data_IF_352285854150
#
_entry.id   IF_352285854150
#
_cell.length_a   1.000
_cell.length_b   1.000
_cell.length_c   1.000
_cell.angle_alpha   90.00
_cell.angle_beta   90.00
_cell.angle_gamma   90.00
#
_symmetry.space_group_name_H-M   'P 1'
#
loop_
_entity.id
_entity.type
_entity.pdbx_description
1 polymer ?
#
# COMPACT_ATOMS: atom_id res chain seq x y z
N UNK A 1 3.88 14.91 33.96
CA UNK A 1 3.99 15.62 33.17
C UNK A 1 5.16 14.85 31.80
N UNK A 2 6.33 14.59 32.29
CA UNK A 2 7.18 13.58 31.92
C UNK A 2 6.93 12.60 31.17
N UNK A 3 6.38 11.55 31.84
CA UNK A 3 5.67 10.46 31.46
C UNK A 3 5.00 10.41 29.97
N UNK A 4 3.70 11.29 29.99
CA UNK A 4 3.01 11.27 28.87
C UNK A 4 4.05 12.22 27.76
N UNK A 5 4.97 13.23 27.57
CA UNK A 5 6.16 13.38 26.60
C UNK A 5 6.69 12.04 26.11
N UNK A 6 7.28 11.23 27.45
CA UNK A 6 7.43 9.90 26.73
C UNK A 6 7.20 8.79 25.87
N UNK A 7 5.60 8.92 26.13
CA UNK A 7 4.93 8.06 25.77
C UNK A 7 4.46 9.07 23.88
N UNK A 8 4.09 9.67 23.70
CA UNK A 8 3.78 11.05 22.80
C UNK A 8 5.23 10.56 21.84
N UNK A 9 6.35 10.58 22.22
CA UNK A 9 7.56 10.69 21.53
C UNK A 9 8.26 9.24 21.07
N UNK A 10 7.43 8.55 21.72
CA UNK A 10 7.67 7.01 20.95
C UNK A 10 6.58 6.29 19.89
N UNK A 11 5.63 7.19 20.37
CA UNK A 11 4.19 7.18 19.19
C UNK A 11 4.93 7.93 17.83
N UNK A 12 5.43 8.66 17.89
CA UNK A 12 6.07 9.42 16.83
C UNK A 12 7.08 8.59 15.89
N UNK A 13 7.74 8.09 16.79
CA UNK A 13 9.24 7.65 16.41
C UNK A 13 8.24 6.29 15.37
N UNK A 14 7.58 6.09 15.95
CA UNK A 14 6.73 4.63 15.45
C UNK A 14 5.99 4.66 14.12
N UNK A 15 5.37 6.24 13.88
CA UNK A 15 4.50 6.90 12.88
C UNK A 15 6.17 7.36 11.58
N UNK A 16 6.82 7.49 12.06
CA UNK A 16 8.28 7.92 11.30
C UNK A 16 8.56 6.30 10.83
N UNK A 17 8.61 5.21 11.26
CA UNK A 17 9.07 3.95 10.64
C UNK A 17 7.98 3.42 9.51
N UNK A 18 6.61 4.08 10.16
CA UNK A 18 5.71 3.52 9.17
C UNK A 18 5.55 4.01 7.92
N UNK A 19 5.64 5.73 8.27
CA UNK A 19 6.08 6.57 6.89
C UNK A 19 7.57 5.88 6.00
N UNK A 20 8.37 5.72 6.32
CA UNK A 20 9.51 5.15 5.71
C UNK A 20 8.99 3.77 5.17
N UNK A 21 8.18 3.05 5.22
CA UNK A 21 7.68 2.00 4.56
C UNK A 21 6.79 2.25 3.44
N UNK A 22 5.79 3.26 3.85
CA UNK A 22 5.12 3.84 3.09
C UNK A 22 5.71 4.00 1.97
N UNK A 23 6.46 5.52 1.88
CA UNK A 23 7.85 5.56 1.18
C UNK A 23 8.45 5.00 0.18
N UNK A 24 8.65 3.95 0.78
CA UNK A 24 9.35 2.60 -0.12
C UNK A 24 8.57 2.23 -0.54
N UNK A 25 7.19 1.97 -0.83
CA UNK A 25 6.66 1.01 -1.47
C UNK A 25 6.22 0.14 -0.84
N UNK A 26 6.45 -0.52 0.49
CA UNK A 26 6.55 -1.74 1.20
C UNK A 26 5.11 -1.61 2.14
N UNK A 27 3.52 -2.15 1.42
CA UNK A 27 2.64 -2.59 1.63
C UNK A 27 2.77 -3.09 2.83
N UNK A 28 3.34 -4.51 2.61
CA UNK A 28 3.24 -5.85 3.83
C UNK A 28 3.80 -4.78 5.27
N UNK A 29 5.17 -4.73 5.22
CA UNK A 29 6.03 -3.94 6.36
C UNK A 29 4.93 -2.85 6.77
N UNK A 30 4.63 -1.89 6.03
CA UNK A 30 3.28 -0.52 6.08
C UNK A 30 2.30 -1.54 7.18
N UNK A 31 1.45 -2.41 6.75
CA UNK A 31 0.78 -2.66 7.33
C UNK A 31 1.03 -3.73 8.73
N UNK A 32 1.55 -4.07 8.39
CA UNK A 32 2.18 -4.58 10.02
C UNK A 32 2.69 -3.97 11.10
N UNK A 33 3.44 -2.90 10.69
CA UNK A 33 3.90 -1.77 11.60
C UNK A 33 2.45 -1.28 12.09
N UNK A 34 1.26 -0.77 11.01
CA UNK A 34 0.32 -0.66 11.86
C UNK A 34 -0.03 -1.19 12.81
N UNK A 35 -0.64 -2.69 12.47
CA UNK A 35 -0.80 -3.71 13.50
C UNK A 35 -0.29 -3.55 14.66
N UNK A 36 0.63 -3.85 14.89
CA UNK A 36 1.92 -3.54 15.73
C UNK A 36 0.87 -2.33 16.83
N UNK A 37 1.06 -1.22 15.96
CA UNK A 37 0.82 0.00 16.86
C UNK A 37 -1.03 0.23 17.70
N UNK A 38 -1.70 -0.54 16.57
CA UNK A 38 -3.00 -0.98 16.92
C UNK A 38 -2.79 -1.78 18.18
N UNK A 39 -2.38 -3.15 18.38
CA UNK A 39 -2.08 -3.73 19.69
C UNK A 39 -1.65 -3.38 20.56
N UNK A 40 -0.58 -2.23 20.36
CA UNK A 40 -0.32 -1.63 21.84
C UNK A 40 -1.46 0.05 21.69
N UNK A 41 -2.72 0.10 21.26
CA UNK A 41 -3.68 0.86 21.40
C UNK A 41 -3.75 2.33 21.08
N UNK A 42 -3.26 2.52 19.77
CA UNK A 42 -3.31 3.35 18.79
C UNK A 42 -4.90 3.56 18.84
N UNK A 43 -4.82 5.27 19.12
CA UNK A 43 -6.00 6.21 19.26
C UNK A 43 -6.24 6.52 17.71
N UNK A 44 -7.19 6.13 16.64
CA UNK A 44 -7.45 6.46 15.63
C UNK A 44 -7.19 7.81 15.02
N UNK A 45 -7.58 8.72 16.19
CA UNK A 45 -8.35 10.08 15.78
C UNK A 45 -7.14 10.91 16.08
N UNK A 46 -6.21 10.51 16.76
CA UNK A 46 -4.33 10.96 17.41
C UNK A 46 -3.75 10.76 16.07
N UNK A 47 -3.75 8.92 15.72
CA UNK A 47 -2.65 8.78 14.63
C UNK A 47 -3.23 9.54 13.86
N UNK A 48 -3.92 9.73 13.10
CA UNK A 48 -4.16 10.83 12.03
C UNK A 48 -3.91 12.00 11.90
N UNK A 49 -4.39 12.72 13.26
CA UNK A 49 -4.15 13.93 13.38
C UNK A 49 -2.34 13.94 13.46
N UNK A 50 -1.50 13.23 13.92
CA UNK A 50 -0.22 13.28 13.82
C UNK A 50 0.42 13.10 12.30
N UNK A 51 -0.63 12.34 11.67
CA UNK A 51 -0.17 12.59 10.18
C UNK A 51 -0.09 13.17 9.56
N UNK A 52 -1.29 14.26 9.77
CA UNK A 52 -0.81 15.44 9.36
C UNK A 52 -0.03 16.46 9.68
N UNK A 53 0.82 16.12 10.67
CA UNK A 53 1.42 17.19 11.23
C UNK A 53 2.75 16.77 10.44
N UNK A 54 3.04 15.37 10.77
CA UNK A 54 3.98 14.64 9.92
C UNK A 54 4.41 15.26 8.18
N UNK A 55 3.19 15.08 7.92
CA UNK A 55 3.15 15.60 6.28
C UNK A 55 3.50 17.09 5.80
N UNK A 56 2.89 17.48 7.08
CA UNK A 56 3.19 18.83 7.05
C UNK A 56 4.84 19.71 7.25
N UNK A 57 5.68 19.22 8.29
CA UNK A 57 6.81 19.24 8.79
C UNK A 57 7.61 18.64 7.45
N UNK A 58 7.42 17.51 6.47
CA UNK A 58 7.56 17.11 5.03
C UNK A 58 7.97 18.12 3.90
N UNK A 59 6.23 18.65 3.94
CA UNK A 59 5.88 19.35 3.00
C UNK A 59 6.53 21.09 3.03
N UNK A 60 6.59 21.38 4.35
CA UNK A 60 7.18 22.26 4.83
C UNK A 60 9.20 22.83 4.71
N UNK A 61 9.12 21.18 4.82
CA UNK A 61 10.81 21.10 4.82
C UNK A 61 11.44 20.87 3.20
N UNK A 62 10.50 20.40 2.54
CA UNK A 62 10.63 20.16 0.63
C UNK A 62 10.56 22.11 0.43
N UNK A 63 9.20 22.57 0.77
CA UNK A 63 9.20 24.30 0.53
C UNK A 63 9.78 24.99 0.62
N UNK A 64 9.76 25.29 2.16
CA UNK A 64 10.66 26.22 2.59
C UNK A 64 12.54 26.20 2.70
N UNK A 65 12.97 24.85 2.77
CA UNK A 65 13.86 24.58 3.21
C UNK A 65 13.94 24.03 4.81
N UNK A 66 15.22 23.84 5.26
CA UNK A 66 15.65 23.21 6.39
C UNK A 66 14.78 23.80 7.78
N UNK A 67 14.42 22.41 8.04
CA UNK A 67 13.53 23.14 10.03
C UNK A 67 15.02 23.62 10.72
N UNK A 68 14.44 24.56 11.61
CA UNK A 68 15.04 25.21 12.32
C UNK A 68 14.69 24.89 13.27
N UNK A 69 16.21 24.46 14.75
CA UNK A 69 15.49 24.15 15.91
C UNK A 69 14.00 23.99 16.33
N UNK A 70 12.82 23.70 16.35
CA UNK A 70 11.56 23.65 17.32
C UNK A 70 11.92 23.05 18.53
N UNK A 71 11.24 23.94 19.42
CA UNK A 71 11.16 23.32 20.71
C UNK A 71 10.15 21.78 21.08
N UNK A 72 9.58 21.84 19.78
CA UNK A 72 8.16 21.19 19.78
C UNK A 72 8.50 19.82 18.86
N UNK A 73 9.90 19.89 18.47
CA UNK A 73 10.46 18.82 17.49
C UNK A 73 12.00 18.32 18.03
N UNK A 74 11.71 17.26 18.06
CA UNK A 74 13.05 16.52 18.62
C UNK A 74 14.31 16.22 17.25
N UNK A 75 15.77 16.20 17.76
CA UNK A 75 16.76 16.79 16.69
C UNK A 75 16.58 15.06 15.86
N UNK A 76 16.36 13.84 16.55
CA UNK A 76 15.85 12.92 16.05
C UNK A 76 14.70 13.00 14.64
N UNK A 77 13.42 13.42 14.87
CA UNK A 77 12.39 14.27 14.03
C UNK A 77 13.38 14.60 12.96
N UNK A 78 13.84 16.14 13.27
CA UNK A 78 14.60 16.59 12.58
C UNK A 78 15.36 16.19 11.54
N UNK A 79 16.25 15.02 11.92
CA UNK A 79 16.95 14.20 11.16
C UNK A 79 16.07 13.23 10.01
N UNK A 80 15.10 12.37 10.46
CA UNK A 80 14.40 11.88 9.53
C UNK A 80 13.78 12.56 8.75
N UNK A 81 13.07 14.04 9.14
CA UNK A 81 12.50 14.59 8.30
C UNK A 81 13.27 15.31 6.72
N UNK A 82 14.99 15.33 7.41
CA UNK A 82 15.96 16.19 6.60
C UNK A 82 16.13 14.87 5.54
N UNK A 83 16.07 13.54 5.93
CA UNK A 83 16.50 12.34 5.23
C UNK A 83 15.16 11.67 4.07
N UNK A 84 14.14 11.55 4.74
CA UNK A 84 13.03 10.97 3.74
C UNK A 84 12.82 12.13 2.96
N UNK A 85 12.60 13.58 3.57
CA UNK A 85 12.66 14.61 2.35
C UNK A 85 13.06 14.43 1.02
N UNK A 86 14.49 13.69 0.63
CA UNK A 86 14.99 13.98 -0.34
C UNK A 86 14.45 13.39 -1.97
N UNK A 87 13.40 12.10 -1.27
CA UNK A 87 12.93 11.46 -2.59
C UNK A 87 11.38 11.77 -2.33
N UNK A 88 10.73 12.70 -1.74
CA UNK A 88 9.41 12.94 -1.70
C UNK A 88 9.52 14.10 -2.78
N UNK A 89 7.82 14.27 -3.14
CA UNK A 89 7.54 15.37 -4.33
C UNK A 89 6.38 15.55 -3.22
N UNK A 90 6.07 17.36 -3.07
CA UNK A 90 5.14 18.26 -2.75
C UNK A 90 3.55 17.38 -3.32
N UNK A 91 3.89 17.00 -4.79
CA UNK A 91 2.27 16.57 -5.17
C UNK A 91 2.07 15.54 -4.38
N UNK A 92 2.87 14.65 -4.52
CA UNK A 92 2.68 12.96 -3.34
C UNK A 92 1.89 13.43 -2.38
N UNK A 93 2.90 14.46 -1.19
CA UNK A 93 2.14 14.66 -0.04
C UNK A 93 1.03 15.29 -0.39
N UNK A 94 0.27 16.25 -0.90
CA UNK A 94 -0.63 17.04 -1.17
C UNK A 94 -1.91 16.22 -1.40
N UNK A 95 -1.93 15.33 -2.08
CA UNK A 95 -2.66 13.63 -2.21
C UNK A 95 -2.48 12.88 -0.64
N UNK A 96 -1.74 12.77 -0.06
CA UNK A 96 -1.57 12.34 0.96
C UNK A 96 -2.64 13.05 2.55
N UNK A 97 -2.12 14.07 1.78
CA UNK A 97 -2.91 15.46 3.39
C UNK A 97 -4.02 14.89 2.70
N UNK A 98 -4.56 15.29 1.56
CA UNK A 98 -6.35 14.98 1.23
C UNK A 98 -6.93 13.49 1.61
N UNK A 99 -5.97 12.51 1.76
CA UNK A 99 -6.57 11.38 1.74
C UNK A 99 -6.63 11.21 3.06
N UNK A 100 -5.85 11.68 4.23
CA UNK A 100 -5.87 11.35 5.90
C UNK A 100 -6.88 12.52 6.01
N UNK A 101 -7.11 13.88 5.42
CA UNK A 101 -8.93 14.58 5.91
C UNK A 101 -10.09 13.80 5.40
N UNK A 102 -9.73 13.26 4.69
CA UNK A 102 -11.07 11.86 4.12
C UNK A 102 -10.98 10.72 4.84
N UNK A 103 -9.89 10.36 5.59
CA UNK A 103 -9.92 9.30 5.85
C UNK A 103 -10.50 9.78 7.89
N UNK A 104 -10.19 10.86 8.01
CA UNK A 104 -10.74 11.43 9.58
C UNK A 104 -11.90 12.14 8.99
N UNK A 105 -12.90 12.01 8.12
CA UNK A 105 -14.34 12.13 7.74
C UNK A 105 -14.99 10.57 7.74
N UNK A 106 -14.21 9.86 7.27
CA UNK A 106 -14.83 8.43 7.30
C UNK A 106 -14.83 8.05 8.57
N UNK A 107 -13.53 7.74 9.39
CA UNK A 107 -13.63 7.37 10.73
C UNK A 107 -15.30 7.87 11.37
N UNK A 108 -15.74 8.74 11.17
CA UNK A 108 -17.19 8.86 12.09
C UNK A 108 -18.02 8.05 11.42
N UNK A 109 -18.13 7.26 9.80
CA UNK A 109 -19.12 6.31 9.24
C UNK A 109 -18.67 5.39 9.47
N UNK A 110 -17.87 5.18 9.39
CA UNK A 110 -17.20 3.55 9.65
C UNK A 110 -17.07 2.65 11.04
N UNK A 111 -17.67 2.14 11.56
CA UNK A 111 -18.35 1.62 12.39
C UNK A 111 -16.75 1.02 12.94
N UNK A 112 -15.91 0.58 12.10
CA UNK A 112 -14.56 -0.37 12.53
C UNK A 112 -13.30 0.77 11.98
N UNK A 113 -12.54 1.22 13.39
CA UNK A 113 -11.20 2.36 12.98
C UNK A 113 -10.18 1.64 12.66
N UNK A 114 -10.25 0.13 12.62
CA UNK A 114 -8.92 -0.79 12.47
C UNK A 114 -9.38 -0.79 11.20
N UNK A 115 -10.11 -1.17 10.46
CA UNK A 115 -9.97 -2.05 8.89
C UNK A 115 -10.48 -0.32 8.19
N UNK A 116 -10.67 1.06 8.78
CA UNK A 116 -10.43 1.77 8.22
C UNK A 116 -8.81 2.24 8.16
N UNK A 117 -8.03 2.48 9.16
CA UNK A 117 -6.63 2.59 9.00
C UNK A 117 -6.02 1.97 8.01
N UNK A 118 -6.54 0.55 8.00
CA UNK A 118 -5.51 -0.05 7.26
C UNK A 118 -5.76 0.20 5.85
N UNK A 119 -7.12 0.07 5.63
CA UNK A 119 -7.48 0.87 4.23
C UNK A 119 -7.14 2.06 3.58
N UNK A 120 -6.81 3.04 4.32
CA UNK A 120 -5.58 4.34 4.31
C UNK A 120 -4.52 4.08 4.33
N UNK A 121 -3.53 3.11 5.03
CA UNK A 121 -2.11 2.70 4.81
C UNK A 121 -1.74 1.95 3.46
N UNK A 122 -2.78 0.99 3.07
CA UNK A 122 -2.61 0.59 1.56
C UNK A 122 -3.16 1.50 0.80
N UNK A 123 -3.85 2.37 0.79
CA UNK A 123 -4.03 3.54 -0.21
C UNK A 123 -3.27 4.56 -0.28
N UNK A 124 -2.20 4.89 0.63
CA UNK A 124 -1.07 6.15 0.77
C UNK A 124 0.11 4.88 0.29
N UNK A 125 0.41 3.92 0.17
CA UNK A 125 1.45 3.02 -0.18
C UNK A 125 0.75 2.85 -1.97
N UNK A 126 -0.32 2.69 -1.96
CA UNK A 126 -0.66 2.39 -3.76
C UNK A 126 -0.53 4.11 -4.36
N UNK A 127 -0.79 4.82 -3.77
CA UNK A 127 -0.63 5.97 -4.24
C UNK A 127 0.78 6.37 -4.88
N UNK A 128 1.98 5.85 -4.09
CA UNK A 128 3.21 6.12 -4.06
C UNK A 128 3.78 5.20 -4.82
N UNK A 129 3.48 4.16 -5.49
CA UNK A 129 3.86 3.04 -5.92
C UNK A 129 3.15 3.58 -7.86
N UNK A 130 2.20 3.90 -8.16
CA UNK A 130 1.57 4.42 -8.97
C UNK A 130 2.54 5.66 -9.78
N UNK A 131 3.04 6.70 -8.53
CA UNK A 131 3.90 7.18 -9.31
C UNK A 131 5.31 7.00 -9.96
N UNK A 132 6.01 5.60 -8.78
CA UNK A 132 7.47 5.30 -9.47
C UNK A 132 7.12 4.26 -10.48
N UNK A 133 6.06 3.97 -11.38
CA UNK A 133 5.47 3.39 -12.63
C UNK A 133 6.04 2.17 -12.33
N UNK A 134 6.03 1.34 -10.83
CA UNK A 134 5.78 0.05 -10.34
C UNK A 134 4.71 -0.83 -10.54
N UNK A 135 3.52 -0.23 -10.68
CA UNK A 135 2.61 -0.56 -11.47
C UNK A 135 2.98 -1.60 -12.41
N UNK A 136 2.55 -3.09 -12.28
CA UNK A 136 1.96 -4.23 -13.32
C UNK A 136 3.48 -5.16 -13.75
N UNK A 137 4.55 -5.11 -12.76
CA UNK A 137 5.51 -6.36 -13.00
C UNK A 137 4.94 -7.23 -11.82
N UNK A 138 3.85 -7.56 -11.10
CA UNK A 138 3.37 -8.46 -10.16
C UNK A 138 2.41 -9.32 -10.56
N UNK A 139 1.59 -9.26 -11.77
CA UNK A 139 0.56 -9.53 -12.29
C UNK A 139 0.96 -10.78 -13.05
N UNK A 140 2.46 -9.90 -13.86
CA UNK A 140 2.54 -10.96 -15.26
C UNK A 140 3.41 -12.77 -14.90
N UNK A 141 3.66 -12.63 -13.25
CA UNK A 141 4.64 -13.55 -13.41
C UNK A 141 3.81 -14.84 -12.98
N UNK A 142 2.60 -14.72 -12.78
CA UNK A 142 1.57 -15.51 -11.79
C UNK A 142 1.20 -16.38 -13.08
N UNK A 143 0.87 -15.87 -14.19
CA UNK A 143 0.73 -16.57 -15.29
C UNK A 143 1.05 -17.50 -16.37
N UNK A 144 2.34 -16.97 -16.52
CA UNK A 144 3.55 -17.67 -16.63
C UNK A 144 4.01 -19.03 -16.45
N UNK A 145 3.35 -19.50 -15.47
CA UNK A 145 3.73 -20.93 -14.20
C UNK A 145 2.66 -22.33 -14.61
N UNK A 146 1.78 -21.63 -15.61
CA UNK A 146 0.34 -22.49 -15.55
C UNK A 146 0.65 -23.38 -17.35
N UNK A 147 1.42 -23.06 -17.76
CA UNK A 147 1.15 -23.67 -19.45
C UNK A 147 2.14 -24.36 -20.12
N UNK A 148 2.94 -24.87 -19.03
CA UNK A 148 4.34 -25.79 -19.41
C UNK A 148 4.32 -27.24 -18.77
N UNK A 149 3.24 -27.80 -18.38
CA UNK A 149 3.65 -29.21 -17.85
C UNK A 149 1.87 -29.82 -18.97
N UNK A 150 1.75 -30.00 -19.80
CA UNK A 150 1.54 -30.73 -20.40
C UNK A 150 1.53 -31.12 -22.31
N UNK A 151 2.69 -31.41 -22.98
CA UNK A 151 2.75 -31.74 -23.71
C UNK A 151 3.98 -32.91 -23.77
N UNK A 152 4.33 -33.98 -23.69
CA UNK A 152 4.82 -34.84 -24.29
C UNK A 152 4.42 -36.25 -24.22
N UNK A 153 4.59 -37.25 -25.07
CA UNK A 153 4.14 -38.57 -25.61
C UNK A 153 2.30 -38.81 -25.77
N UNK A 154 2.39 -39.35 -26.83
CA UNK A 154 2.42 -40.54 -27.53
C UNK A 154 2.34 -40.47 -29.26
N UNK A 155 3.20 -40.56 -30.01
CA UNK A 155 2.99 -40.94 -31.56
C UNK A 155 2.75 -42.77 -31.36
N UNK A 156 1.62 -43.08 -31.64
CA UNK A 156 1.47 -44.20 -32.81
C UNK A 156 0.77 -44.61 -33.54
N UNK A 157 1.07 -44.54 -34.75
CA UNK A 157 0.85 -45.30 -36.07
C UNK A 157 -0.81 -46.00 -36.08
N UNK A 158 -1.73 -45.90 -36.62
CA UNK A 158 -1.57 -46.94 -38.18
C UNK A 158 -3.21 -46.64 -38.79
N UNK A 159 -3.05 -46.97 -40.04
CA UNK A 159 -3.74 -46.39 -41.22
C UNK A 159 -4.67 -47.56 -41.73
N UNK A 160 -5.73 -47.46 -42.65
CA UNK A 160 -6.82 -47.13 -42.81
C UNK A 160 -7.21 -48.41 -43.78
N UNK A 161 -9.02 -48.39 -43.28
CA UNK A 161 -9.92 -48.70 -44.72
C UNK A 161 -11.43 -49.08 -44.46
N UNK A 162 -11.49 -48.08 -45.93
CA UNK A 162 -12.94 -47.99 -46.38
C UNK A 162 -13.88 -48.89 -45.76
N UNK A 163 -15.17 -48.30 -46.40
CA UNK A 163 -16.30 -48.66 -47.40
C UNK A 163 -17.65 -48.71 -46.85
N UNK A 164 -18.36 -47.70 -47.57
CA UNK A 164 -19.69 -47.66 -48.02
C UNK A 164 -20.79 -47.08 -47.26
N UNK A 165 -21.12 -46.16 -47.55
CA UNK A 165 -23.07 -45.91 -48.09
C UNK A 165 -23.37 -47.14 -48.44
N UNK A 166 -25.11 -47.24 -48.42
CA UNK A 166 -26.28 -46.19 -48.62
C UNK A 166 -27.54 -45.97 -47.71
N UNK A 167 -28.41 -44.68 -48.08
CA UNK A 167 -29.68 -45.09 -48.45
C UNK A 167 -30.46 -45.27 -47.30
N UNK A 168 -31.68 -44.19 -47.28
CA UNK A 168 -33.07 -44.01 -47.71
C UNK A 168 -33.55 -44.23 -46.28
N UNK A 169 -34.96 -43.86 -45.88
CA UNK A 169 -36.01 -42.87 -46.41
C UNK A 169 -36.50 -42.38 -45.77
N UNK A 170 -37.78 -41.92 -45.73
CA UNK A 170 -38.82 -41.22 -45.15
C UNK A 170 -39.80 -41.69 -43.97
N UNK A 171 -40.15 -40.43 -43.84
CA UNK A 171 -41.81 -40.12 -43.50
C UNK A 171 -41.94 -39.92 -41.75
N UNK A 172 -42.53 -38.58 -41.88
CA UNK A 172 -44.07 -38.33 -41.83
C UNK A 172 -44.61 -38.96 -40.23
N UNK A 173 -44.74 -38.70 -39.10
CA UNK A 173 -46.05 -37.70 -39.33
C UNK A 173 -46.17 -36.99 -37.87
#
# INVERSE_FOLDING_TARGET
QDVRRMLGLADRSKLFLLFKEIFSGNQIDAVNHLKEMIDNGLDAKNFLNDTLEILYLFNRRINLGPIEKDLMISDYEIKLINEYSKNLDSQDLGLFWQLTIKTIDDLRIVGNENLTLEMFIMQLVHLKNIEEGKEVSNIKNNTNNISNEKLSSKEIEDKPTETNTPNQTKNQL
#
